data_IF_042510074015
#
_entry.id   IF_042510074015
#
_cell.length_a   1.000
_cell.length_b   1.000
_cell.length_c   1.000
_cell.angle_alpha   90.00
_cell.angle_beta   90.00
_cell.angle_gamma   90.00
#
_symmetry.space_group_name_H-M   'P 1'
#
loop_
_entity.id
_entity.type
_entity.pdbx_description
1 polymer ?
#
# COMPACT_ATOMS: atom_id res chain seq x y z
N UNK A 1 -0.05 4.22 14.54
CA UNK A 1 0.45 5.61 14.25
C UNK A 1 -1.11 5.97 14.31
N UNK A 2 -1.97 7.10 14.36
CA UNK A 2 -2.75 8.27 13.82
C UNK A 2 -1.73 9.58 13.61
N UNK A 3 -1.36 9.36 13.15
CA UNK A 3 -0.17 10.78 12.85
C UNK A 3 -0.21 11.66 11.40
N UNK A 4 -0.31 12.20 10.88
CA UNK A 4 -0.09 12.70 9.57
C UNK A 4 1.44 13.42 9.49
N UNK A 5 2.04 12.77 8.06
CA UNK A 5 3.43 13.21 7.87
C UNK A 5 3.14 13.99 6.62
N UNK A 6 3.33 15.15 6.40
CA UNK A 6 3.16 15.93 5.05
C UNK A 6 4.44 16.05 4.58
N UNK A 7 5.15 17.28 3.27
CA UNK A 7 5.61 17.44 2.62
C UNK A 7 6.69 16.95 1.01
N UNK A 8 6.89 17.68 0.14
CA UNK A 8 7.26 16.90 -1.16
C UNK A 8 8.61 16.34 -0.76
N UNK A 9 8.93 16.29 -0.09
CA UNK A 9 10.95 15.46 0.44
C UNK A 9 10.02 14.56 1.24
N UNK A 10 9.21 14.26 1.89
CA UNK A 10 8.43 13.12 3.15
C UNK A 10 8.76 11.43 2.37
N UNK A 11 9.50 10.68 3.12
CA UNK A 11 9.42 9.31 2.43
C UNK A 11 7.70 8.57 2.50
N UNK A 12 7.52 8.24 1.71
CA UNK A 12 5.87 7.54 1.22
C UNK A 12 6.49 5.59 1.78
N UNK A 13 5.37 5.21 1.67
CA UNK A 13 5.63 3.84 2.31
C UNK A 13 5.74 3.16 1.03
N UNK A 14 5.94 3.46 -0.03
CA UNK A 14 6.21 2.83 -1.62
C UNK A 14 6.76 3.41 -2.41
N UNK A 15 8.40 3.47 -2.27
CA UNK A 15 9.07 4.11 -2.99
C UNK A 15 9.24 3.14 -4.65
N UNK A 16 10.02 3.80 -5.68
CA UNK A 16 10.75 3.40 -7.03
C UNK A 16 10.17 4.02 -7.80
N UNK A 17 10.41 3.44 -9.26
CA UNK A 17 9.69 3.92 -10.50
C UNK A 17 8.61 3.90 -10.81
N UNK A 18 8.19 2.77 -9.79
CA UNK A 18 6.39 2.63 -9.82
C UNK A 18 6.20 2.20 -11.36
N UNK A 19 4.86 1.90 -11.84
CA UNK A 19 3.94 2.49 -13.02
C UNK A 19 3.47 3.25 -13.47
N UNK A 20 3.17 3.53 -14.47
CA UNK A 20 2.87 4.88 -15.61
C UNK A 20 1.06 4.25 -15.83
N UNK A 21 0.64 3.31 -15.58
CA UNK A 21 -0.72 3.15 -15.61
C UNK A 21 -1.54 2.37 -14.56
N UNK A 22 -2.55 2.62 -14.21
CA UNK A 22 -3.23 1.64 -13.02
C UNK A 22 -3.33 0.26 -13.42
N UNK A 23 -3.77 0.20 -14.81
CA UNK A 23 -3.71 -0.99 -15.22
C UNK A 23 -2.75 -2.01 -14.63
N UNK A 24 -1.09 -1.24 -14.54
CA UNK A 24 -0.31 -2.03 -14.48
C UNK A 24 -0.07 -2.25 -12.87
N UNK A 25 -0.77 -2.09 -12.17
CA UNK A 25 -0.58 -2.58 -10.73
C UNK A 25 -0.94 -3.78 -10.23
N UNK A 26 -0.25 -3.86 -8.81
CA UNK A 26 -0.65 -5.30 -8.45
C UNK A 26 -2.23 -5.37 -7.52
N UNK A 27 -3.07 -5.76 -7.63
CA UNK A 27 -4.51 -6.13 -7.03
C UNK A 27 -4.14 -6.89 -6.06
N UNK A 28 -4.11 -6.88 -4.85
CA UNK A 28 -4.32 -7.53 -3.25
C UNK A 28 -5.11 -8.33 -3.66
N UNK A 29 -5.10 -9.17 -2.89
CA UNK A 29 -6.33 -10.53 -3.16
C UNK A 29 -6.61 -10.62 -1.70
N UNK A 30 -7.21 -11.08 -0.77
CA UNK A 30 -7.43 -12.09 0.62
C UNK A 30 -7.18 -10.79 1.75
N UNK A 31 -7.64 -9.44 1.31
CA UNK A 31 -7.68 -8.31 2.08
C UNK A 31 -8.21 -8.17 3.58
N UNK A 32 -6.93 -7.69 4.73
CA UNK A 32 -7.76 -7.82 5.93
C UNK A 32 -7.59 -6.29 6.21
N UNK A 33 -8.43 -5.84 7.44
CA UNK A 33 -8.42 -4.82 8.01
C UNK A 33 -8.88 -5.09 9.66
N UNK A 34 -8.26 -4.37 9.89
CA UNK A 34 -7.94 -5.17 11.81
C UNK A 34 -7.43 -3.60 12.63
N UNK A 35 -8.02 -2.94 13.38
CA UNK A 35 -7.78 -2.30 14.43
C UNK A 35 -6.36 -2.94 15.52
N UNK A 36 -5.48 -2.11 15.13
CA UNK A 36 -4.30 -2.24 16.28
C UNK A 36 -4.32 -1.27 17.38
N UNK A 37 -4.76 -1.58 18.71
CA UNK A 37 -5.04 -0.44 19.65
C UNK A 37 -5.18 0.74 18.51
N UNK A 38 -4.53 1.98 18.67
CA UNK A 38 -5.55 3.44 17.80
C UNK A 38 -4.84 3.33 16.36
N UNK A 39 -4.13 2.09 15.84
CA UNK A 39 -4.08 2.22 14.39
C UNK A 39 -5.01 1.58 13.84
N UNK A 40 -4.46 1.24 12.35
CA UNK A 40 -5.33 0.49 11.14
C UNK A 40 -4.22 -0.28 10.92
N UNK A 41 -4.53 -1.66 10.70
CA UNK A 41 -3.61 -2.65 9.73
C UNK A 41 -4.52 -2.56 8.54
N UNK A 42 -3.67 -2.99 7.61
CA UNK A 42 -3.81 -3.23 6.24
C UNK A 42 -3.30 -4.75 5.42
N UNK A 43 -3.93 -5.90 5.45
CA UNK A 43 -2.41 -6.85 4.74
C UNK A 43 -3.53 -7.48 3.51
N UNK A 44 -2.53 -8.05 2.94
CA UNK A 44 -3.13 -9.01 1.46
C UNK A 44 -2.10 -9.92 0.75
N UNK A 45 -2.40 -10.25 0.18
CA UNK A 45 -1.70 -10.75 -0.75
C UNK A 45 -1.54 -10.56 -3.00
N UNK A 46 -0.37 -9.95 -2.90
CA UNK A 46 -0.33 -9.92 -4.83
C UNK A 46 -0.85 -11.13 -5.31
N UNK A 47 -1.73 -10.97 -6.36
CA UNK A 47 -1.64 -12.08 -7.42
C UNK A 47 -0.99 -11.91 -8.55
N UNK A 48 0.25 -12.96 -8.53
CA UNK A 48 0.81 -13.30 -9.79
C UNK A 48 0.26 -12.84 -11.19
N UNK A 49 1.08 -11.65 -11.73
CA UNK A 49 0.89 -11.50 -13.49
C UNK A 49 0.85 -12.80 -13.58
N UNK A 50 0.08 -13.20 -14.55
CA UNK A 50 0.63 -14.13 -15.36
C UNK A 50 1.35 -13.82 -16.43
N UNK A 51 2.17 -14.39 -16.74
CA UNK A 51 3.10 -14.49 -18.12
C UNK A 51 2.29 -14.61 -19.41
#
# INVERSE_FOLDING_TARGET
APIIIGGVEAKSAVAGKGVSKVAESFRLERVRVEKLGDDLMVSGYVVAKGG
#
